data_IF_766490038538
#
_entry.id   IF_766490038538
#
_cell.length_a   1.000
_cell.length_b   1.000
_cell.length_c   1.000
_cell.angle_alpha   90.00
_cell.angle_beta   90.00
_cell.angle_gamma   90.00
#
_symmetry.space_group_name_H-M   'P 1'
#
loop_
_entity.id
_entity.type
_entity.pdbx_description
1 polymer ?
#
# COMPACT_ATOMS: atom_id res chain seq x y z
N UNK A 1 31.65 25.96 10.43
CA UNK A 1 31.58 24.58 9.32
C UNK A 1 29.96 24.84 9.13
N UNK A 2 29.66 25.79 7.74
CA UNK A 2 28.49 26.47 7.67
C UNK A 2 28.09 25.31 6.57
N UNK A 3 26.62 25.25 7.24
CA UNK A 3 25.63 23.90 6.43
C UNK A 3 25.08 24.79 5.37
N UNK A 4 25.12 24.11 4.34
CA UNK A 4 24.74 24.78 2.89
C UNK A 4 23.40 25.31 3.29
N UNK A 5 22.32 26.39 2.77
CA UNK A 5 21.28 26.84 2.82
C UNK A 5 20.92 26.28 1.46
N UNK A 6 19.77 24.77 1.77
CA UNK A 6 19.36 24.31 0.49
C UNK A 6 18.13 25.51 -0.12
N UNK A 7 18.29 26.03 -1.12
CA UNK A 7 17.42 27.05 -2.19
C UNK A 7 16.36 26.60 -1.79
N UNK A 8 14.87 27.24 -1.50
CA UNK A 8 13.66 27.35 -1.74
C UNK A 8 12.97 26.84 -2.98
N UNK A 9 12.93 25.68 -3.54
CA UNK A 9 12.13 25.01 -4.05
C UNK A 9 10.67 25.79 -3.57
N UNK A 10 10.33 26.09 -4.40
CA UNK A 10 8.09 26.29 -3.69
C UNK A 10 8.01 25.20 -3.13
N UNK A 11 7.89 25.61 -2.14
CA UNK A 11 7.62 24.86 -0.08
C UNK A 11 6.99 23.46 -0.28
N UNK A 12 8.01 22.87 -0.53
CA UNK A 12 7.30 20.84 -0.24
C UNK A 12 7.60 21.22 1.03
N UNK A 13 5.83 20.68 1.51
CA UNK A 13 5.62 20.99 2.41
C UNK A 13 5.82 19.40 3.31
N UNK A 14 6.05 18.66 2.72
CA UNK A 14 6.83 17.13 3.04
C UNK A 14 8.44 17.11 2.01
N UNK A 15 8.93 16.29 3.27
CA UNK A 15 10.28 16.00 2.71
C UNK A 15 10.01 14.49 2.40
N UNK A 16 9.94 14.08 1.16
CA UNK A 16 9.70 13.25 0.22
C UNK A 16 10.84 12.05 0.98
N UNK A 17 11.83 12.16 0.65
CA UNK A 17 12.97 11.79 0.96
C UNK A 17 13.07 10.67 2.22
N UNK A 18 12.67 11.43 3.36
CA UNK A 18 12.81 11.29 4.79
C UNK A 18 11.51 10.35 4.72
N UNK A 19 10.26 10.66 4.13
CA UNK A 19 9.13 9.76 4.66
C UNK A 19 8.96 8.07 4.12
N UNK A 20 9.69 8.41 2.69
CA UNK A 20 10.26 6.81 1.46
C UNK A 20 11.38 6.28 2.80
N UNK A 21 12.43 6.77 3.53
CA UNK A 21 13.26 6.26 4.63
C UNK A 21 12.99 5.90 5.87
N UNK A 22 11.50 6.95 6.20
CA UNK A 22 11.16 6.35 7.90
C UNK A 22 9.96 5.01 7.21
N UNK A 23 9.23 4.92 6.26
CA UNK A 23 8.89 3.87 6.30
C UNK A 23 9.28 2.56 5.87
N UNK A 24 10.08 2.36 4.74
CA UNK A 24 11.06 1.73 4.48
C UNK A 24 11.75 0.98 6.02
N UNK A 25 12.48 2.27 6.85
CA UNK A 25 13.03 1.56 7.88
C UNK A 25 12.30 1.12 8.96
N UNK A 26 11.14 1.50 9.34
CA UNK A 26 10.22 0.88 9.73
C UNK A 26 9.76 -0.14 9.88
N UNK A 27 9.51 -0.38 8.40
CA UNK A 27 8.45 -2.01 8.00
C UNK A 27 9.80 -2.40 8.05
N UNK A 28 11.84 -2.62 7.94
CA UNK A 28 12.29 -3.34 8.21
C UNK A 28 12.94 -3.71 9.80
N UNK A 29 12.46 -2.88 10.21
CA UNK A 29 13.02 -3.07 12.34
C UNK A 29 11.56 -3.92 12.73
N UNK A 30 9.98 -3.53 11.91
CA UNK A 30 9.09 -4.47 12.15
C UNK A 30 8.79 -5.88 11.60
N UNK A 31 9.67 -6.43 10.46
CA UNK A 31 9.87 -7.74 9.82
C UNK A 31 10.92 -8.38 10.44
N UNK A 32 12.19 -7.40 11.42
CA UNK A 32 12.92 -8.60 12.27
C UNK A 32 12.67 -8.17 13.60
N UNK A 33 11.92 -7.35 14.05
CA UNK A 33 10.87 -7.74 15.61
C UNK A 33 10.04 -8.78 15.13
N UNK A 34 9.25 -8.99 14.49
CA UNK A 34 8.32 -10.23 14.39
C UNK A 34 9.54 -11.69 13.92
N UNK A 35 10.64 -11.87 12.94
CA UNK A 35 10.80 -12.58 12.96
C UNK A 35 12.03 -13.57 13.66
N UNK A 36 12.20 -12.17 15.18
CA UNK A 36 13.18 -12.62 16.49
C UNK A 36 12.03 -13.28 17.41
N UNK A 37 10.52 -13.15 16.60
CA UNK A 37 9.72 -14.30 18.04
C UNK A 37 9.02 -15.24 17.30
N UNK A 38 10.12 -15.93 16.40
CA UNK A 38 10.04 -16.84 15.45
C UNK A 38 8.45 -16.98 14.66
N UNK A 39 8.00 -15.68 14.38
CA UNK A 39 6.87 -15.62 13.36
C UNK A 39 7.03 -15.11 11.93
N UNK A 40 5.75 -14.72 11.47
CA UNK A 40 5.87 -14.83 9.93
C UNK A 40 5.15 -13.21 9.92
N UNK A 41 5.21 -12.09 9.28
CA UNK A 41 4.13 -11.35 9.41
C UNK A 41 3.18 -11.56 9.07
N UNK A 42 2.05 -11.25 9.31
CA UNK A 42 0.43 -11.25 8.58
C UNK A 42 -0.44 -10.28 9.22
N UNK A 43 -1.41 -10.00 9.16
CA UNK A 43 -2.81 -9.13 9.72
C UNK A 43 -2.27 -9.34 11.50
N UNK A 44 -2.50 -10.21 12.10
CA UNK A 44 -2.03 -10.44 13.36
C UNK A 44 -0.93 -10.50 14.31
N UNK A 45 0.67 -10.48 13.54
CA UNK A 45 1.35 -10.53 14.36
C UNK A 45 2.12 -9.02 13.90
N UNK A 46 1.42 -8.22 12.53
CA UNK A 46 1.92 -6.86 12.35
C UNK A 46 1.13 -5.67 13.12
N UNK A 47 -0.01 -6.03 13.77
CA UNK A 47 -1.50 -5.79 14.72
C UNK A 47 -0.22 -5.25 16.03
N UNK A 48 -0.99 -4.37 16.34
CA UNK A 48 -0.64 -4.05 18.14
C UNK A 48 1.04 -3.71 18.04
N UNK A 49 1.75 -3.10 17.29
CA UNK A 49 3.17 -3.25 17.05
C UNK A 49 3.29 -1.51 17.00
N UNK A 50 4.34 -0.99 18.26
CA UNK A 50 4.66 0.64 18.04
C UNK A 50 5.41 0.25 16.66
N UNK A 51 5.55 -0.40 15.58
CA UNK A 51 5.75 -0.15 14.12
C UNK A 51 4.14 0.29 13.85
N UNK A 52 3.45 -0.41 13.97
CA UNK A 52 2.03 -0.06 12.92
C UNK A 52 1.46 1.38 13.77
N UNK A 53 1.43 1.66 15.43
CA UNK A 53 1.26 3.17 16.01
C UNK A 53 2.08 4.61 14.71
N UNK A 54 3.34 3.80 14.07
CA UNK A 54 4.03 5.09 13.44
C UNK A 54 2.99 5.32 12.42
N UNK A 55 2.17 4.06 11.54
CA UNK A 55 2.52 4.02 10.34
C UNK A 55 0.36 4.56 10.34
N UNK A 56 -0.19 4.37 11.92
CA UNK A 56 -1.75 4.40 11.90
C UNK A 56 -1.87 5.96 11.98
N UNK A 57 -1.11 6.91 13.25
CA UNK A 57 -0.65 8.44 12.79
C UNK A 57 -0.27 8.83 11.70
N UNK A 58 0.64 8.02 10.84
CA UNK A 58 0.52 8.98 9.65
C UNK A 58 -0.76 8.53 8.78
N UNK A 59 -1.61 7.73 9.33
CA UNK A 59 -2.66 7.50 8.10
C UNK A 59 -3.58 8.48 8.85
N UNK A 60 -3.81 8.80 9.90
CA UNK A 60 -4.54 9.76 10.69
C UNK A 60 -4.40 11.20 10.67
N UNK A 61 -2.84 11.49 10.57
CA UNK A 61 -2.58 13.03 11.17
C UNK A 61 -2.53 13.35 10.02
N UNK A 62 -2.30 12.95 8.92
CA UNK A 62 -0.74 13.79 7.93
C UNK A 62 -2.53 14.22 7.20
N UNK A 63 -2.27 15.25 6.27
CA UNK A 63 -3.45 15.92 5.40
C UNK A 63 -3.32 14.49 3.90
N UNK A 64 -3.92 15.45 3.05
CA UNK A 64 -3.99 14.82 1.80
C UNK A 64 -3.44 14.47 1.12
N UNK A 65 -2.43 15.26 0.88
CA UNK A 65 -0.59 15.23 0.52
C UNK A 65 0.14 14.19 1.34
N UNK A 66 0.35 14.85 2.67
CA UNK A 66 0.97 13.82 2.66
C UNK A 66 0.43 12.44 3.36
N UNK A 67 -0.32 12.03 3.25
CA UNK A 67 -1.18 10.82 2.99
C UNK A 67 -0.74 10.19 1.89
N UNK A 68 -1.12 10.75 1.24
CA UNK A 68 -0.67 10.11 -1.01
C UNK A 68 0.78 9.97 -0.72
N UNK A 69 1.59 10.70 -0.58
CA UNK A 69 3.39 10.53 -0.38
C UNK A 69 3.10 9.56 0.80
N UNK A 70 2.64 9.53 1.94
CA UNK A 70 2.81 7.81 2.68
C UNK A 70 2.52 6.24 2.14
N UNK A 71 1.67 6.56 1.46
CA UNK A 71 0.92 5.44 0.59
C UNK A 71 1.38 4.85 -0.39
N UNK A 72 2.04 6.28 -1.15
CA UNK A 72 2.94 6.22 -2.51
C UNK A 72 4.35 5.57 -1.90
N UNK A 73 4.98 5.45 -1.14
CA UNK A 73 6.31 5.32 -0.34
C UNK A 73 5.93 3.43 0.46
N UNK A 74 5.12 3.11 1.09
CA UNK A 74 4.90 1.84 1.22
C UNK A 74 4.46 0.98 -0.17
N UNK A 75 3.72 1.43 -1.32
CA UNK A 75 3.30 1.07 -2.43
C UNK A 75 4.86 0.35 -3.05
N UNK A 76 5.58 1.50 -2.52
CA UNK A 76 6.91 1.45 -3.54
C UNK A 76 7.47 0.18 -3.26
N UNK A 77 7.18 -0.71 -2.24
CA UNK A 77 7.87 -1.69 -1.49
C UNK A 77 7.05 -2.84 -2.14
N UNK A 78 6.01 -2.94 -3.09
CA UNK A 78 4.94 -3.59 -3.27
C UNK A 78 5.54 -4.18 -4.68
N UNK A 79 6.84 -4.87 -4.67
CA UNK A 79 7.48 -5.24 -5.92
C UNK A 79 7.62 -6.93 -6.50
N UNK A 80 8.42 -7.36 -6.33
CA UNK A 80 8.27 -9.04 -6.36
C UNK A 80 8.21 -10.11 -4.99
N UNK A 81 8.26 -11.50 -5.06
CA UNK A 81 8.08 -11.76 -3.84
C UNK A 81 9.15 -11.61 -2.89
N UNK A 82 9.23 -11.13 -1.90
CA UNK A 82 10.35 -11.05 -1.00
C UNK A 82 9.69 -10.44 0.52
N UNK A 83 10.00 -10.64 1.68
CA UNK A 83 9.63 -9.82 2.92
C UNK A 83 9.09 -8.87 3.19
N UNK A 84 9.63 -7.16 2.21
CA UNK A 84 9.36 -6.41 2.45
C UNK A 84 7.65 -6.26 1.62
N UNK A 85 8.27 -7.12 0.48
CA UNK A 85 6.26 -6.86 -0.23
C UNK A 85 5.21 -7.78 0.62
N UNK A 86 5.68 -8.60 1.18
CA UNK A 86 4.78 -9.38 2.11
C UNK A 86 4.09 -8.58 3.57
N UNK A 87 5.08 -7.77 3.49
CA UNK A 87 4.87 -7.40 5.25
C UNK A 87 4.29 -5.61 4.84
N UNK A 88 4.68 -5.16 3.88
CA UNK A 88 3.87 -4.44 2.96
C UNK A 88 2.87 -4.23 2.28
N UNK A 89 2.73 -4.92 1.63
CA UNK A 89 1.25 -5.57 1.21
C UNK A 89 -0.03 -5.97 2.53
N UNK A 90 0.73 -6.58 3.70
CA UNK A 90 -0.29 -6.78 5.00
C UNK A 90 -0.33 -5.59 5.75
N UNK A 91 0.62 -4.22 5.32
CA UNK A 91 0.71 -3.50 6.20
C UNK A 91 -0.48 -2.25 5.58
N UNK A 92 -0.74 -2.51 4.02
CA UNK A 92 -2.12 -2.10 3.45
C UNK A 92 -3.02 -2.13 3.63
N UNK A 93 -2.69 -3.26 3.37
CA UNK A 93 -4.50 -4.27 3.65
C UNK A 93 -5.19 -3.47 4.99
N UNK A 94 -4.38 -3.65 6.24
CA UNK A 94 -4.57 -3.85 7.88
C UNK A 94 -5.20 -2.08 7.66
N UNK A 95 -3.91 -1.20 7.08
CA UNK A 95 -4.49 0.19 7.28
C UNK A 95 -5.87 -0.07 6.61
N UNK A 96 -5.97 -0.43 5.48
CA UNK A 96 -7.73 -0.35 4.76
C UNK A 96 -8.81 -0.65 6.10
N UNK A 97 -8.61 -1.97 6.13
CA UNK A 97 -9.53 -2.25 7.15
C UNK A 97 -9.62 -1.79 8.44
N UNK A 98 -8.89 -1.19 9.07
CA UNK A 98 -8.74 -0.65 10.48
C UNK A 98 -9.03 1.36 9.85
N UNK A 99 -9.04 1.79 9.07
CA UNK A 99 -9.76 2.83 8.39
C UNK A 99 -10.96 3.70 9.09
N UNK A 100 -10.67 5.07 9.67
CA UNK A 100 -12.33 4.82 10.57
C UNK A 100 -13.49 5.89 9.77
N UNK A 101 -12.30 6.41 8.55
CA UNK A 101 -12.91 7.20 7.30
C UNK A 101 -12.88 6.54 6.19
N UNK A 102 -13.68 6.52 5.11
CA UNK A 102 -14.00 6.28 3.93
C UNK A 102 -12.95 7.17 2.79
N UNK A 103 -12.66 8.47 3.59
CA UNK A 103 -11.50 8.94 2.12
C UNK A 103 -10.24 8.62 2.31
N UNK A 104 -9.76 7.49 3.43
CA UNK A 104 -8.69 6.69 3.46
C UNK A 104 -8.49 5.78 2.96
N UNK A 105 -9.89 4.73 2.86
CA UNK A 105 -10.26 3.75 2.24
C UNK A 105 -9.73 3.82 0.12
N UNK A 106 -10.49 5.23 0.28
CA UNK A 106 -10.74 5.70 -1.24
C UNK A 106 -9.04 6.09 -2.11
N UNK A 107 -8.76 6.95 -0.58
CA UNK A 107 -7.10 7.52 -1.14
C UNK A 107 -6.12 6.15 -1.04
N UNK A 108 -5.91 5.11 -0.58
CA UNK A 108 -5.37 3.44 -0.66
C UNK A 108 -5.89 3.72 -1.96
N UNK A 109 -7.52 2.66 -2.03
CA UNK A 109 -8.20 1.86 -3.39
C UNK A 109 -7.27 2.81 -4.86
N UNK A 110 -7.21 4.45 -4.62
CA UNK A 110 -7.00 5.25 -6.06
C UNK A 110 -5.16 5.30 -5.93
N UNK A 111 -4.72 5.12 -5.35
CA UNK A 111 -2.84 5.39 -5.12
C UNK A 111 -2.95 3.72 -5.75
N UNK A 112 -3.18 2.81 -5.57
CA UNK A 112 -3.58 1.10 -6.13
C UNK A 112 -3.90 1.55 -7.68
N UNK A 113 -4.56 1.90 -7.68
CA UNK A 113 -5.34 2.37 -9.12
C UNK A 113 -4.56 3.17 -10.10
N UNK A 114 -4.13 4.37 -9.97
CA UNK A 114 -3.21 5.14 -10.35
C UNK A 114 -2.30 4.27 -10.68
N UNK A 115 -1.57 3.33 -10.37
CA UNK A 115 -0.44 2.75 -10.36
C UNK A 115 -0.48 1.20 -11.07
N UNK A 116 -1.82 1.05 -11.88
CA UNK A 116 -2.45 -0.03 -12.54
C UNK A 116 -3.07 -0.03 -13.59
N UNK A 117 -3.83 1.52 -13.83
CA UNK A 117 -4.55 1.83 -15.14
C UNK A 117 -3.10 2.11 -16.35
N UNK A 118 -1.76 2.65 -15.86
CA UNK A 118 -0.93 2.44 -16.75
C UNK A 118 -0.39 1.22 -17.24
N UNK A 119 0.26 1.51 -18.43
CA UNK A 119 0.82 0.40 -19.77
C UNK A 119 1.74 -0.53 -18.80
N UNK A 120 1.30 -2.27 -18.98
CA UNK A 120 2.51 -2.73 -18.42
C UNK A 120 4.19 -2.62 -18.73
N UNK A 121 4.61 -3.40 -17.62
CA UNK A 121 4.43 -4.26 -16.66
C UNK A 121 3.81 -3.66 -15.65
N UNK A 122 3.09 -4.31 -14.87
CA UNK A 122 2.88 -4.20 -12.95
C UNK A 122 3.48 -4.84 -12.42
N UNK A 123 3.79 -4.36 -10.76
CA UNK A 123 4.68 -5.04 -10.00
C UNK A 123 3.64 -5.97 -9.21
N UNK A 124 4.56 -7.49 -9.35
CA UNK A 124 3.55 -8.52 -8.57
C UNK A 124 3.30 -8.27 -7.46
N UNK A 125 3.99 -7.42 -6.68
CA UNK A 125 3.46 -7.08 -5.17
C UNK A 125 2.02 -6.43 -5.48
N UNK A 126 2.16 -5.51 -5.84
CA UNK A 126 1.13 -4.59 -6.31
C UNK A 126 -0.51 -5.50 -6.62
N UNK A 127 -0.27 -6.15 -7.91
CA UNK A 127 -1.06 -6.74 -8.05
C UNK A 127 -1.77 -7.80 -6.97
N UNK A 128 -1.25 -8.76 -6.41
CA UNK A 128 -1.74 -9.46 -5.62
C UNK A 128 -2.00 -8.46 -4.66
N UNK A 129 -1.58 -7.27 -3.90
CA UNK A 129 -2.27 -6.32 -2.95
C UNK A 129 -3.67 -6.06 -3.23
N UNK A 130 -3.99 -5.65 -4.69
CA UNK A 130 -5.04 -5.09 -5.22
C UNK A 130 -5.80 -6.18 -5.06
N UNK A 131 -5.64 -7.64 -5.58
CA UNK A 131 -6.19 -8.66 -5.78
C UNK A 131 -7.15 -9.03 -4.58
N UNK A 132 -6.28 -8.90 -3.41
CA UNK A 132 -6.30 -9.39 -1.99
C UNK A 132 -7.39 -8.41 -1.59
N UNK A 133 -7.71 -7.17 -1.96
CA UNK A 133 -8.27 -5.81 -1.31
C UNK A 133 -9.76 -6.48 -1.73
N UNK A 134 -9.56 -6.41 -3.14
CA UNK A 134 -11.11 -6.79 -3.83
C UNK A 134 -12.02 -8.14 -4.24
N UNK A 135 -11.03 -9.24 -3.29
CA UNK A 135 -11.50 -10.51 -3.11
C UNK A 135 -12.20 -10.98 -2.18
N UNK A 136 -11.22 -10.54 -1.14
CA UNK A 136 -11.39 -11.37 0.09
C UNK A 136 -12.65 -10.21 0.67
N UNK A 137 -14.25 -10.94 1.27
CA UNK A 137 -15.01 -10.07 1.84
C UNK A 137 -14.87 -9.65 2.79
N UNK A 138 -13.77 -9.49 3.55
CA UNK A 138 -13.65 -9.43 5.08
C UNK A 138 -13.14 -7.75 4.87
N UNK A 139 -12.84 -7.05 3.71
CA UNK A 139 -12.29 -5.81 3.34
C UNK A 139 -13.48 -4.67 3.05
N UNK A 140 -15.02 -5.44 2.24
CA UNK A 140 -16.25 -5.30 1.89
C UNK A 140 -15.82 -4.08 0.96
N UNK A 141 -15.32 -3.94 0.45
CA UNK A 141 -14.41 -3.61 -1.12
C UNK A 141 -15.63 -2.84 -1.83
N UNK A 142 -16.51 -4.00 -2.03
CA UNK A 142 -17.57 -3.72 -3.36
C UNK A 142 -18.65 -2.96 -2.56
N UNK A 143 -18.88 -2.70 -1.05
CA UNK A 143 -20.16 -2.16 -0.69
C UNK A 143 -19.74 -0.86 -0.28
N UNK A 144 -18.38 -0.12 -0.65
CA UNK A 144 -18.08 0.98 -0.13
C UNK A 144 -18.75 2.31 -0.99
N UNK A 145 -19.41 3.42 -0.87
CA UNK A 145 -19.84 4.28 -1.95
C UNK A 145 -18.51 4.81 -2.60
N UNK A 146 -17.55 4.86 -2.68
CA UNK A 146 -16.63 5.57 -3.50
C UNK A 146 -16.48 4.91 -4.78
N UNK A 147 -16.35 3.20 -4.66
CA UNK A 147 -16.87 2.18 -5.79
C UNK A 147 -17.95 2.40 -6.52
N UNK A 148 -18.69 3.32 -6.37
CA UNK A 148 -19.63 3.34 -7.01
C UNK A 148 -20.48 4.44 -7.17
N UNK A 149 -19.31 5.35 -7.69
CA UNK A 149 -19.40 6.70 -7.58
C UNK A 149 -19.48 7.34 -9.14
N UNK A 150 -19.35 5.97 -10.30
CA UNK A 150 -19.69 6.38 -11.50
C UNK A 150 -19.42 4.98 -11.74
N UNK A 151 -20.08 4.76 -13.28
CA UNK A 151 -20.23 3.54 -13.68
C UNK A 151 -19.08 3.32 -14.74
N UNK A 152 -18.30 4.17 -14.82
CA UNK A 152 -16.90 3.89 -15.85
C UNK A 152 -15.58 3.33 -14.66
N UNK A 153 -16.05 3.94 -13.68
CA UNK A 153 -15.00 3.76 -11.82
C UNK A 153 -15.46 1.84 -11.97
N UNK A 154 -16.73 1.75 -11.72
CA UNK A 154 -17.18 0.46 -11.82
C UNK A 154 -16.10 -0.71 -12.46
N UNK A 155 -16.31 -0.64 -14.01
CA UNK A 155 -15.88 -1.03 -14.88
C UNK A 155 -14.35 -0.93 -14.89
N UNK A 156 -13.80 0.32 -14.45
CA UNK A 156 -12.35 -0.01 -14.47
C UNK A 156 -12.10 -0.69 -13.74
N UNK A 157 -12.79 -0.69 -12.36
CA UNK A 157 -12.41 -1.69 -11.34
C UNK A 157 -12.47 -3.30 -11.78
N UNK A 158 -13.88 -3.87 -12.39
CA UNK A 158 -14.20 -4.94 -13.71
C UNK A 158 -12.79 -5.29 -14.24
N UNK A 159 -12.36 -4.60 -15.28
CA UNK A 159 -11.52 -4.82 -16.02
C UNK A 159 -10.15 -5.06 -15.19
N UNK A 160 -9.82 -4.30 -14.20
CA UNK A 160 -8.38 -4.45 -14.13
C UNK A 160 -8.25 -5.70 -12.95
N UNK A 161 -9.51 -6.34 -12.65
CA UNK A 161 -9.70 -7.40 -12.05
C UNK A 161 -9.56 -8.87 -12.61
N UNK A 162 -10.35 -8.45 -13.67
CA UNK A 162 -10.20 -9.42 -14.84
C UNK A 162 -8.62 -9.61 -15.38
N UNK A 163 -8.21 -8.67 -16.12
CA UNK A 163 -6.58 -8.62 -16.24
C UNK A 163 -5.86 -9.27 -15.46
N UNK A 164 -5.44 -8.97 -14.15
CA UNK A 164 -4.58 -9.69 -13.27
C UNK A 164 -5.17 -10.91 -13.10
N UNK A 165 -6.17 -11.60 -13.51
CA UNK A 165 -6.15 -12.88 -12.82
C UNK A 165 -6.01 -13.73 -13.88
N UNK A 166 -6.44 -12.97 -15.45
CA UNK A 166 -5.55 -13.62 -16.54
C UNK A 166 -4.18 -13.97 -16.50
N UNK A 167 -3.57 -12.95 -15.86
CA UNK A 167 -1.90 -13.26 -16.22
C UNK A 167 -1.60 -14.18 -14.83
N UNK A 168 -2.55 -14.59 -13.57
CA UNK A 168 -2.08 -15.63 -12.46
C UNK A 168 -1.96 -16.87 -13.85
N UNK A 169 -2.46 -17.03 -14.67
CA UNK A 169 -2.57 -18.52 -15.59
C UNK A 169 -1.77 -18.61 -16.15
N UNK A 170 -0.86 -17.79 -16.57
CA UNK A 170 0.20 -17.85 -17.50
C UNK A 170 1.64 -17.77 -16.59
N UNK A 171 1.66 -17.30 -15.59
CA UNK A 171 3.10 -17.17 -14.94
C UNK A 171 3.28 -18.57 -13.74
N UNK A 172 2.13 -19.14 -14.16
CA UNK A 172 2.37 -20.87 -12.99
C UNK A 172 2.50 -22.17 -13.30
N UNK A 173 2.92 -22.01 -14.88
CA UNK A 173 3.61 -23.15 -15.75
C UNK A 173 4.85 -23.07 -15.70
N UNK A 174 5.50 -22.96 -14.96
CA UNK A 174 7.29 -23.05 -14.79
C UNK A 174 7.57 -23.22 -13.54
N UNK A 175 7.92 -24.22 -12.78
CA UNK A 175 8.71 -24.91 -12.02
C UNK A 175 8.13 -26.11 -11.17
N UNK A 176 9.01 -27.18 -11.77
CA UNK A 176 9.02 -28.46 -11.14
C UNK A 176 9.34 -28.41 -9.56
#
# INVERSE_FOLDING_TARGET
MQFPQVGSEPARRYNTQLLNAVVLYVGAQAIAYIRSKGQTPNMTTIAHSSHMDIFQNFTVDFDYEGRYLFFNAIANQLRYPNSHTHYFSCCLLYLFAEANSEAIQEQITRMLLERLIVNRPHPWGLLITFIELIKNPVYKFWSHEFVHCAPEIEKLFASVAHSCVAEKTAGGEVAE
#
